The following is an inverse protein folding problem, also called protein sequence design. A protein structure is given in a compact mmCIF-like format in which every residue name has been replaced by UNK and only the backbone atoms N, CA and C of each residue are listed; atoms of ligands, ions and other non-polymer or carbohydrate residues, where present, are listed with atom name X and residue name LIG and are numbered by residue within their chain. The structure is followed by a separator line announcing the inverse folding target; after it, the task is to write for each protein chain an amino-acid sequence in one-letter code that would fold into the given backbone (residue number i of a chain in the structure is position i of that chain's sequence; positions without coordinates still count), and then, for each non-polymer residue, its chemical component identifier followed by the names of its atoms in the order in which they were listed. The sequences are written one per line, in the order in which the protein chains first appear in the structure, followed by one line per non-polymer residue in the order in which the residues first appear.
data_IF_625538278717
#
_entry.id   IF_625538278717
#
_cell.length_a   1.000
_cell.length_b   1.000
_cell.length_c   1.000
_cell.angle_alpha   90.00
_cell.angle_beta   90.00
_cell.angle_gamma   90.00
#
_symmetry.space_group_name_H-M   'P 1'
#
loop_
_entity.id
_entity.type
_entity.pdbx_description
1 polymer ?
#
# COMPACT_ATOMS: atom_id res chain seq x y z
N UNK A 1 16.73 20.35 -53.46
CA UNK A 1 18.50 20.12 -52.80
C UNK A 1 18.40 20.48 -51.37
N UNK A 2 18.54 19.82 -50.08
CA UNK A 2 18.73 19.64 -48.84
C UNK A 2 17.24 20.05 -47.82
N UNK A 3 17.13 19.32 -46.76
CA UNK A 3 17.71 18.05 -46.15
C UNK A 3 16.56 17.17 -45.14
N UNK A 4 16.81 16.61 -44.65
CA UNK A 4 16.32 15.81 -43.64
C UNK A 4 16.46 15.47 -42.43
N UNK A 5 15.61 15.09 -41.61
CA UNK A 5 15.98 14.53 -39.81
C UNK A 5 15.24 15.83 -39.43
N UNK A 6 14.88 15.38 -38.05
CA UNK A 6 14.71 14.21 -37.37
C UNK A 6 13.31 14.41 -36.08
N UNK A 7 12.97 12.65 -36.82
CA UNK A 7 12.02 12.05 -35.81
C UNK A 7 12.56 12.32 -34.45
N UNK A 8 12.00 13.00 -33.54
CA UNK A 8 11.96 12.63 -31.84
C UNK A 8 10.93 11.18 -31.21
N UNK A 9 11.61 10.57 -31.36
CA UNK A 9 10.88 9.18 -30.66
C UNK A 9 10.09 9.77 -29.51
N UNK A 10 8.50 9.70 -29.62
CA UNK A 10 7.74 9.19 -28.61
C UNK A 10 7.63 8.11 -28.49
N UNK A 11 8.21 7.00 -27.37
CA UNK A 11 7.80 5.55 -27.13
C UNK A 11 6.61 5.97 -26.52
N UNK A 12 6.14 5.15 -26.70
CA UNK A 12 4.57 5.23 -26.09
C UNK A 12 5.25 4.25 -24.78
N UNK A 13 4.53 4.80 -23.90
CA UNK A 13 4.37 3.83 -22.61
C UNK A 13 3.47 3.56 -22.88
N UNK A 14 3.67 2.06 -23.04
CA UNK A 14 2.72 0.99 -22.71
C UNK A 14 2.53 1.04 -20.92
N UNK A 15 1.06 2.13 -20.70
CA UNK A 15 0.98 1.56 -19.30
C UNK A 15 0.56 0.40 -19.23
N UNK A 16 1.59 -0.26 -18.75
CA UNK A 16 1.16 -1.58 -18.30
C UNK A 16 -0.45 -1.55 -17.06
N UNK A 17 -1.33 -2.06 -17.05
CA UNK A 17 -2.84 -2.27 -16.80
C UNK A 17 -2.38 -1.88 -15.09
N UNK A 18 -3.17 -0.26 -15.01
CA UNK A 18 -2.91 0.41 -13.64
C UNK A 18 -4.23 -0.14 -12.88
N UNK A 19 -4.26 -1.28 -12.54
CA UNK A 19 -5.08 -1.79 -11.38
C UNK A 19 -5.79 -1.21 -10.66
N UNK A 20 -5.61 -0.42 -9.93
CA UNK A 20 -6.32 0.82 -8.84
C UNK A 20 -6.21 1.85 -9.76
N UNK A 21 -6.23 2.54 -10.62
CA UNK A 21 -6.22 3.47 -11.16
C UNK A 21 -5.58 4.76 -10.77
N UNK A 22 -4.11 4.52 -10.01
CA UNK A 22 -3.58 5.92 -9.45
C UNK A 22 -3.00 6.59 -9.94
N UNK A 23 -3.17 6.80 -11.68
CA UNK A 23 -3.44 8.27 -12.37
C UNK A 23 -4.42 9.37 -12.33
N UNK A 24 -5.30 8.23 -12.28
CA UNK A 24 -7.03 9.08 -12.40
C UNK A 24 -7.25 10.06 -11.67
N UNK A 25 -7.15 9.34 -10.03
CA UNK A 25 -8.09 9.90 -9.22
C UNK A 25 -7.50 10.95 -8.19
N UNK A 26 -8.02 11.62 -7.50
CA UNK A 26 -7.58 12.92 -7.20
C UNK A 26 -7.01 11.65 -5.46
N UNK A 27 -5.54 12.21 -5.12
CA UNK A 27 -5.39 11.55 -4.03
C UNK A 27 -5.93 13.16 -2.97
N UNK A 28 -6.76 12.84 -1.79
CA UNK A 28 -6.68 13.88 -0.97
C UNK A 28 -5.79 14.28 -0.28
N UNK A 29 -5.92 15.56 0.79
CA UNK A 29 -5.03 15.41 2.10
C UNK A 29 -5.08 14.89 2.71
N UNK A 30 -3.97 14.64 3.96
CA UNK A 30 -4.42 13.73 5.53
C UNK A 30 -5.13 14.65 6.26
N UNK A 31 -6.47 13.98 6.80
CA UNK A 31 -6.75 14.81 8.14
C UNK A 31 -5.91 14.92 9.00
N UNK A 32 -5.91 16.24 9.79
CA UNK A 32 -5.04 16.78 10.33
C UNK A 32 -4.67 16.05 11.60
N UNK A 33 -5.46 15.04 12.42
CA UNK A 33 -5.04 13.79 13.61
C UNK A 33 -4.42 12.85 12.78
N UNK A 34 -4.29 12.53 11.52
CA UNK A 34 -3.51 11.65 10.73
C UNK A 34 -1.68 12.62 10.78
N UNK A 35 -1.90 14.06 10.38
CA UNK A 35 -0.66 14.73 10.12
C UNK A 35 -0.02 14.92 11.71
N UNK A 36 -0.84 14.90 12.58
CA UNK A 36 -0.48 15.16 14.09
C UNK A 36 0.48 13.85 14.62
N UNK A 37 -0.43 12.97 14.04
CA UNK A 37 0.61 11.40 14.61
C UNK A 37 1.82 11.03 14.20
N UNK A 38 1.45 11.81 12.82
CA UNK A 38 2.70 11.85 12.12
C UNK A 38 4.28 12.09 12.47
N UNK A 39 3.64 13.20 12.76
CA UNK A 39 4.73 14.11 13.51
C UNK A 39 5.24 13.60 14.78
N UNK A 40 4.26 12.87 15.87
CA UNK A 40 4.56 12.34 16.87
C UNK A 40 5.71 11.10 16.63
N UNK A 41 5.24 10.38 15.30
CA UNK A 41 5.87 8.90 14.63
C UNK A 41 7.10 9.64 14.65
N UNK A 42 7.62 10.53 14.56
CA UNK A 42 9.12 10.74 14.61
C UNK A 42 10.17 10.69 15.69
N UNK A 43 9.32 10.41 16.70
CA UNK A 43 10.16 10.39 18.12
C UNK A 43 10.19 9.24 18.57
N UNK A 44 8.73 8.63 18.34
CA UNK A 44 8.36 7.30 18.93
C UNK A 44 7.30 6.35 18.24
N UNK A 45 7.25 5.44 18.36
CA UNK A 45 6.40 4.45 17.41
C UNK A 45 5.22 5.14 17.77
N UNK A 46 4.06 5.34 16.52
CA UNK A 46 2.74 5.90 16.73
C UNK A 46 2.04 5.33 15.50
N UNK A 47 0.48 4.48 16.08
CA UNK A 47 -0.52 4.55 14.61
C UNK A 47 -0.69 5.58 14.13
N UNK A 48 -1.21 5.96 13.16
CA UNK A 48 -1.44 6.95 12.36
C UNK A 48 -2.36 6.58 11.50
N UNK A 49 -2.99 5.57 11.02
CA UNK A 49 -3.97 4.57 10.16
C UNK A 49 -4.79 3.68 11.03
N UNK A 50 -6.01 3.25 10.74
CA UNK A 50 -6.92 2.37 10.88
C UNK A 50 -6.84 1.99 9.52
N UNK A 51 -7.43 0.34 8.96
CA UNK A 51 -7.58 0.34 8.31
C UNK A 51 -9.06 0.66 8.35
N UNK A 52 -9.68 0.20 7.26
CA UNK A 52 -11.57 0.24 7.43
C UNK A 52 -11.82 -1.07 7.91
N UNK A 53 -12.14 -1.48 8.98
CA UNK A 53 -12.90 -2.50 9.12
C UNK A 53 -13.98 -3.25 8.44
N UNK A 54 -14.19 -4.31 7.61
CA UNK A 54 -15.60 -4.99 7.32
C UNK A 54 -16.13 -5.87 8.12
N UNK A 55 -17.68 -5.50 7.96
CA UNK A 55 -18.65 -6.65 9.15
C UNK A 55 -18.58 -7.69 8.50
N UNK A 56 -18.49 -7.78 7.07
CA UNK A 56 -18.32 -9.76 6.88
C UNK A 56 -16.88 -10.16 7.30
N UNK A 57 -16.15 -9.34 8.05
CA UNK A 57 -14.77 -9.64 8.73
C UNK A 57 -15.00 -10.18 10.28
N UNK A 58 -15.82 -9.74 11.11
CA UNK A 58 -16.16 -9.73 12.52
C UNK A 58 -16.51 -11.33 13.13
N UNK A 59 -16.49 -12.01 12.33
CA UNK A 59 -16.78 -13.25 12.89
C UNK A 59 -15.26 -14.07 12.53
N UNK A 60 -14.49 -13.77 11.30
CA UNK A 60 -13.57 -14.58 10.82
C UNK A 60 -12.34 -14.45 11.55
N UNK A 61 -11.67 -15.52 11.84
CA UNK A 61 -10.07 -15.78 12.23
C UNK A 61 -9.18 -15.64 11.04
N UNK A 62 -8.46 -14.67 11.47
CA UNK A 62 -7.62 -15.26 10.32
C UNK A 62 -6.47 -15.78 10.30
N UNK A 63 -6.16 -16.25 9.21
CA UNK A 63 -5.32 -17.92 8.49
C UNK A 63 -3.64 -17.49 8.62
N UNK A 64 -3.71 -15.84 8.47
CA UNK A 64 -2.35 -15.16 8.40
C UNK A 64 -2.02 -13.66 8.61
N UNK A 65 -0.66 -13.46 9.09
CA UNK A 65 -0.92 -11.64 8.88
C UNK A 65 0.42 -11.95 8.21
N UNK A 66 0.34 -10.57 7.51
CA UNK A 66 1.38 -10.09 6.70
C UNK A 66 1.73 -8.75 6.99
N UNK A 67 3.24 -8.81 7.40
CA UNK A 67 3.57 -7.40 7.94
C UNK A 67 4.66 -6.77 6.85
N UNK A 68 4.27 -5.19 6.23
CA UNK A 68 4.76 -4.97 5.55
C UNK A 68 5.72 -3.69 5.99
N UNK A 69 7.04 -3.22 5.74
CA UNK A 69 7.99 -2.76 6.22
C UNK A 69 8.54 -1.90 4.83
N UNK A 70 8.44 -0.51 4.99
CA UNK A 70 9.12 0.40 4.30
C UNK A 70 10.37 1.75 4.83
N UNK A 71 11.21 1.65 4.53
CA UNK A 71 12.43 2.91 5.50
C UNK A 71 12.26 3.51 4.44
N UNK A 72 12.42 5.45 4.79
CA UNK A 72 12.41 6.06 3.64
C UNK A 72 13.57 7.34 4.27
N UNK A 73 14.18 7.57 3.54
CA UNK A 73 15.43 8.54 3.54
C UNK A 73 14.59 10.24 3.66
N UNK A 74 13.27 10.56 2.59
CA UNK A 74 12.90 12.03 2.92
C UNK A 74 11.48 12.20 3.72
N UNK A 75 11.27 12.85 4.75
CA UNK A 75 10.24 13.21 5.07
C UNK A 75 9.10 13.38 4.82
N UNK A 76 9.10 13.79 3.68
CA UNK A 76 8.11 14.03 2.78
C UNK A 76 7.69 13.17 2.06
N UNK A 77 8.52 11.72 1.77
CA UNK A 77 7.83 10.12 1.34
C UNK A 77 7.39 9.68 2.39
N UNK A 78 7.54 9.87 3.70
CA UNK A 78 6.97 9.35 4.61
C UNK A 78 5.15 9.95 4.65
N UNK A 79 4.80 11.40 4.69
CA UNK A 79 3.91 11.95 3.90
C UNK A 79 3.01 11.26 2.78
N UNK A 80 3.35 10.94 1.89
CA UNK A 80 3.18 11.21 0.79
C UNK A 80 2.73 9.01 0.99
N UNK A 81 3.75 8.44 1.49
CA UNK A 81 3.17 7.11 1.62
C UNK A 81 1.88 6.86 2.40
N UNK A 82 1.89 7.86 3.78
CA UNK A 82 0.73 7.19 4.37
C UNK A 82 -0.73 7.97 3.65
N UNK A 83 -0.33 9.00 2.88
CA UNK A 83 -1.48 9.71 1.91
C UNK A 83 -1.91 8.71 0.98
N UNK A 84 -0.97 8.05 0.45
CA UNK A 84 -1.43 6.58 -0.75
C UNK A 84 -1.72 5.39 0.36
N UNK A 85 -1.64 5.18 1.17
CA UNK A 85 -2.23 4.11 2.22
C UNK A 85 -3.53 4.86 2.17
N UNK A 86 -3.77 5.91 2.64
CA UNK A 86 -5.11 5.84 3.21
C UNK A 86 -6.12 5.99 1.62
N UNK A 87 -5.99 6.53 0.82
CA UNK A 87 -6.41 6.72 -0.36
C UNK A 87 -6.82 5.23 -1.15
N UNK A 88 -5.91 4.15 -0.94
CA UNK A 88 -5.59 2.95 -1.15
C UNK A 88 -7.19 1.88 -0.70
N UNK A 89 -6.65 2.56 0.92
CA UNK A 89 -7.85 2.13 1.76
C UNK A 89 -9.49 2.24 1.21
N UNK A 90 -9.69 3.68 1.07
CA UNK A 90 -10.61 4.18 0.32
C UNK A 90 -11.35 3.76 -0.68
N UNK A 91 -10.31 3.26 -1.73
CA UNK A 91 -10.35 3.08 -3.41
C UNK A 91 -11.10 1.60 -3.30
N UNK A 92 -10.32 1.00 -2.46
CA UNK A 92 -10.40 -0.77 -2.10
C UNK A 92 -11.92 -1.32 -1.67
N UNK A 93 -12.50 -0.23 -0.72
CA UNK A 93 -13.44 -0.27 0.15
C UNK A 93 -15.08 0.12 -0.55
N UNK A 94 -14.14 1.39 -2.00
CA UNK A 94 -16.02 2.01 -2.47
C UNK A 94 -16.37 0.61 -3.62
N UNK A 95 -15.02 -0.20 -3.98
CA UNK A 95 -16.05 -1.26 -5.10
C UNK A 95 -16.98 -2.05 -4.25
N UNK A 96 -18.13 -1.85 -4.84
CA UNK A 96 -19.62 -2.61 -4.94
C UNK A 96 -19.36 -4.09 -4.42
N UNK A 97 -18.52 -5.23 -5.03
CA UNK A 97 -18.38 -6.51 -4.85
C UNK A 97 -17.56 -7.56 -4.43
N UNK A 98 -16.39 -6.93 -3.92
CA UNK A 98 -15.69 -7.78 -3.86
C UNK A 98 -15.75 -8.64 -2.76
N UNK A 99 -15.28 -9.85 -3.06
CA UNK A 99 -14.87 -10.52 -1.76
C UNK A 99 -13.82 -10.40 -1.07
N UNK A 100 -13.78 -9.94 -0.53
CA UNK A 100 -12.14 -9.03 0.19
C UNK A 100 -11.94 -10.07 1.26
N UNK A 101 -11.23 -11.03 0.72
CA UNK A 101 -10.61 -12.15 2.14
C UNK A 101 -9.40 -11.76 2.84
N UNK A 102 -9.56 -10.73 2.53
CA UNK A 102 -8.06 -9.77 3.53
C UNK A 102 -8.86 -8.52 4.35
N UNK A 103 -8.15 -8.17 5.47
CA UNK A 103 -8.04 -6.65 5.94
C UNK A 103 -7.07 -5.83 6.32
N UNK A 104 -6.94 -4.98 5.62
CA UNK A 104 -5.70 -4.11 6.35
C UNK A 104 -6.34 -3.70 7.78
N UNK A 105 -5.33 -3.77 8.50
CA UNK A 105 -5.13 -3.57 10.09
C UNK A 105 -4.97 -2.06 10.10
N UNK A 106 -3.76 -1.92 11.01
CA UNK A 106 -3.28 -0.69 11.63
C UNK A 106 -1.72 -0.76 10.93
N UNK A 107 -1.82 1.39 10.40
CA UNK A 107 -0.11 1.54 10.03
C UNK A 107 0.17 2.29 11.24
N UNK A 108 1.33 2.02 11.16
CA UNK A 108 2.43 2.66 11.99
C UNK A 108 3.46 3.28 11.62
N UNK A 109 4.12 4.87 11.94
CA UNK A 109 5.38 5.34 11.77
C UNK A 109 6.53 5.02 12.63
N UNK A 110 7.62 4.79 12.94
CA UNK A 110 8.51 4.76 13.65
C UNK A 110 9.72 5.59 13.17
N UNK A 111 10.16 6.48 13.27
CA UNK A 111 11.00 7.77 13.10
C UNK A 111 10.86 7.47 11.29
N UNK A 112 11.61 7.01 10.19
CA UNK A 112 11.27 6.63 9.11
C UNK A 112 11.02 5.71 8.53
N UNK A 113 10.59 4.45 9.44
CA UNK A 113 10.01 3.40 9.28
C UNK A 113 8.56 3.75 9.13
N UNK A 114 7.79 3.19 8.08
CA UNK A 114 6.68 2.88 8.10
C UNK A 114 6.17 1.34 7.91
N UNK A 115 5.05 1.45 8.68
CA UNK A 115 4.56 -0.72 9.10
C UNK A 115 3.41 -0.66 8.68
N UNK A 116 2.59 -1.40 8.08
CA UNK A 116 1.86 -1.97 8.17
C UNK A 116 1.11 -3.29 8.32
N UNK A 117 -0.15 -3.99 8.40
CA UNK A 117 -0.46 -5.13 8.65
C UNK A 117 -1.74 -5.80 7.90
N UNK A 118 -1.50 -6.74 7.22
CA UNK A 118 -2.66 -7.16 6.45
C UNK A 118 -3.47 -8.88 6.92
N UNK A 119 -4.73 -8.65 7.28
CA UNK A 119 -4.72 -10.01 8.06
C UNK A 119 -5.64 -10.76 6.78
N UNK A 120 -5.38 -11.96 6.72
CA UNK A 120 -5.58 -12.67 5.21
C UNK A 120 -6.43 -13.98 6.03
N UNK A 121 -8.04 -14.20 5.62
CA UNK A 121 -8.97 -15.29 6.15
C UNK A 121 -8.93 -16.19 5.59
N UNK A 122 -8.62 -16.49 3.78
CA UNK A 122 -8.46 -17.84 3.56
C UNK A 122 -6.70 -18.12 3.36
N UNK A 123 -6.44 -19.54 3.46
CA UNK A 123 -5.37 -20.20 3.52
C UNK A 123 -5.30 -19.95 1.17
N UNK A 124 -6.22 -20.39 0.49
CA UNK A 124 -5.71 -20.30 -0.83
C UNK A 124 -5.60 -18.66 -1.76
N UNK A 125 -6.65 -18.60 -0.78
CA UNK A 125 -6.44 -16.28 -1.03
C UNK A 125 -4.83 -15.98 -0.78
N UNK A 126 -4.34 -16.46 0.34
CA UNK A 126 -3.10 -15.51 1.08
C UNK A 126 -1.98 -16.23 0.10
N UNK A 127 -1.70 -17.43 -0.27
CA UNK A 127 -0.93 -18.51 -0.94
C UNK A 127 -0.71 -17.89 -2.17
N UNK A 128 -1.88 -17.34 -2.89
CA UNK A 128 -2.05 -17.12 -4.26
C UNK A 128 -1.18 -15.09 -4.44
N UNK A 129 -1.41 -14.67 -2.96
CA UNK A 129 -1.49 -13.59 -2.79
C UNK A 129 -0.31 -12.64 -2.18
N UNK A 130 -0.12 -13.55 -1.26
CA UNK A 130 0.62 -13.36 -0.16
C UNK A 130 2.45 -12.39 -0.55
N UNK A 131 2.95 -12.28 -1.83
CA UNK A 131 3.70 -11.95 -2.28
C UNK A 131 3.84 -10.73 -3.50
N UNK A 132 2.05 -9.98 -3.49
CA UNK A 132 1.43 -9.22 -4.08
C UNK A 132 2.68 -7.95 -4.01
N UNK A 133 3.15 -7.67 -2.56
CA UNK A 133 3.46 -6.03 -2.22
C UNK A 133 5.12 -6.07 -3.03
N UNK A 134 5.51 -7.18 -3.45
CA UNK A 134 6.65 -7.08 -4.07
C UNK A 134 6.71 -7.62 -5.59
N UNK A 135 5.28 -7.47 -6.18
CA UNK A 135 4.69 -7.34 -7.71
C UNK A 135 5.52 -6.11 -8.12
N UNK A 136 6.02 -6.44 -8.95
CA UNK A 136 6.70 -5.39 -9.90
C UNK A 136 5.34 -4.42 -10.51
N UNK A 137 4.42 -4.82 -10.89
CA UNK A 137 3.10 -4.39 -11.34
C UNK A 137 2.73 -3.09 -10.21
N UNK A 138 2.97 -3.34 -9.15
CA UNK A 138 2.98 -1.89 -7.99
C UNK A 138 3.86 -0.68 -8.01
N UNK A 139 4.99 -1.07 -8.95
CA UNK A 139 6.41 -0.57 -9.18
C UNK A 139 5.48 1.39 -9.56
N UNK A 140 4.73 1.49 -10.22
CA UNK A 140 4.25 2.98 -10.58
C UNK A 140 3.29 3.47 -8.90
N UNK A 141 3.13 2.55 -8.20
CA UNK A 141 2.19 3.06 -7.18
C UNK A 141 3.80 3.37 -5.83
N UNK A 142 4.62 2.48 -5.45
CA UNK A 142 6.02 2.86 -5.20
C UNK A 142 6.12 4.26 -5.56
N UNK A 143 6.16 4.19 -6.48
CA UNK A 143 7.59 5.22 -7.08
C UNK A 143 6.71 6.95 -6.57
N UNK A 144 5.20 6.85 -5.91
CA UNK A 144 4.33 7.62 -5.86
C UNK A 144 5.36 8.54 -4.36
N UNK A 145 5.80 7.75 -3.55
CA UNK A 145 6.85 8.15 -2.00
C UNK A 145 7.81 7.44 -2.33
N UNK A 146 8.78 7.34 -3.52
CA UNK A 146 10.27 7.39 -3.77
C UNK A 146 10.34 6.09 -3.24
N UNK A 147 9.40 4.77 -3.41
CA UNK A 147 10.63 3.56 -3.29
C UNK A 147 10.12 3.03 -4.44
N UNK A 148 10.32 1.82 -4.13
CA UNK A 148 10.39 0.18 -5.40
C UNK A 148 10.03 -0.93 -4.64
N UNK A 149 9.82 -1.62 -5.25
CA UNK A 149 9.44 -3.31 -4.88
C UNK A 149 10.72 -3.65 -4.27
N UNK A 150 11.81 -3.63 -3.87
CA UNK A 150 12.80 -4.04 -3.57
C UNK A 150 12.90 -3.09 -2.11
N UNK A 151 12.47 -2.32 -2.21
CA UNK A 151 12.58 -1.25 -0.88
C UNK A 151 11.31 -2.03 0.32
N UNK A 152 11.06 -2.06 -0.25
CA UNK A 152 9.74 -3.24 0.82
C UNK A 152 10.14 -4.40 1.11
N UNK A 153 9.45 -4.49 2.29
CA UNK A 153 9.82 -5.90 3.36
C UNK A 153 8.78 -6.45 3.71
N UNK A 154 8.59 -7.58 3.47
CA UNK A 154 7.12 -8.39 3.94
C UNK A 154 7.76 -9.37 5.46
N UNK A 155 6.93 -9.46 5.80
CA UNK A 155 7.12 -10.85 7.17
C UNK A 155 6.16 -11.61 7.09
N UNK A 156 5.50 -12.84 6.94
CA UNK A 156 4.06 -13.52 7.27
C UNK A 156 4.46 -14.25 8.28
N UNK A 157 3.26 -14.31 8.94
CA UNK A 157 3.39 -14.97 10.25
C UNK A 157 1.98 -15.68 9.93
N UNK A 158 1.56 -17.48 9.93
CA UNK A 158 0.44 -18.06 10.03
C UNK A 158 0.00 -17.97 11.32
N UNK A 159 -1.57 -17.88 11.35
CA UNK A 159 -1.96 -18.20 12.94
C UNK A 159 -2.48 -19.67 13.11
N UNK A 160 -1.16 -19.86 14.14
CA UNK A 160 -1.26 -21.57 14.45
C UNK A 160 -2.36 -21.61 15.16
N UNK A 161 -3.66 -22.40 14.32
CA UNK A 161 -4.87 -22.56 15.24
C UNK A 161 -4.11 -23.63 16.33
N UNK A 162 -4.97 -24.03 17.42
CA UNK A 162 -5.31 -24.72 18.90
C UNK A 162 -5.37 -26.29 17.76
N UNK A 163 -5.34 -27.17 17.05
CA UNK A 163 -5.61 -28.21 16.79
C UNK A 163 -6.81 -28.94 18.37
#
# INVERSE_FOLDING_TARGET
MATRKTDANTEKIVLATDVLNVIQDEVKPLPKHVLERLIQGRTQRTQILHGSALEQHDHLKPYAYTVVKMNFIHEDDVIRCARMLQWSDERMRARTDPVILWAWKESYRDKMLMEFSVAWYSKDYFEARKDAFQDTSHASYYSKFGLSPKDIKTEHVLVKGKA
#
